data_IF_080477417423
#
_entry.id   IF_080477417423
#
_cell.length_a   1.000
_cell.length_b   1.000
_cell.length_c   1.000
_cell.angle_alpha   90.00
_cell.angle_beta   90.00
_cell.angle_gamma   90.00
#
_symmetry.space_group_name_H-M   'P 1'
#
loop_
_entity.id
_entity.type
_entity.pdbx_description
1 polymer ?
#
# COMPACT_ATOMS: atom_id res chain seq x y z
N UNK A 1 -16.48 44.21 79.76
CA UNK A 1 -17.31 43.99 78.48
C UNK A 1 -15.81 43.75 77.79
N UNK A 2 -16.15 42.58 76.93
CA UNK A 2 -15.04 42.54 75.36
C UNK A 2 -16.02 43.06 74.53
N UNK A 3 -15.27 43.75 73.70
CA UNK A 3 -14.78 42.75 72.14
C UNK A 3 -12.98 42.97 72.00
N UNK A 4 -12.37 41.97 71.54
CA UNK A 4 -12.40 41.35 70.37
C UNK A 4 -11.52 42.19 69.44
N UNK A 5 -10.26 41.50 69.22
CA UNK A 5 -9.65 41.13 68.05
C UNK A 5 -9.16 42.54 67.05
N UNK A 6 -8.22 42.62 66.22
CA UNK A 6 -6.72 41.75 65.95
C UNK A 6 -6.13 42.71 65.05
N UNK A 7 -4.75 42.39 65.39
CA UNK A 7 -3.79 42.25 64.34
C UNK A 7 -3.31 43.19 63.68
N UNK A 8 -2.09 43.86 63.41
CA UNK A 8 -1.46 44.18 62.30
C UNK A 8 -0.41 43.16 61.48
N UNK A 9 -0.45 43.27 60.24
CA UNK A 9 -0.20 42.73 59.40
C UNK A 9 -0.04 43.44 57.79
N UNK A 10 1.23 43.69 57.84
CA UNK A 10 1.95 43.75 56.12
C UNK A 10 1.99 43.38 55.22
N UNK A 11 0.74 42.87 54.19
CA UNK A 11 1.07 42.29 52.94
C UNK A 11 2.16 42.90 51.70
N UNK A 12 3.54 42.35 52.15
CA UNK A 12 4.29 42.64 50.71
C UNK A 12 4.02 41.59 49.94
N UNK A 13 3.26 41.92 48.99
CA UNK A 13 2.98 40.89 48.04
C UNK A 13 4.00 41.24 47.13
N UNK A 14 4.87 39.80 47.41
CA UNK A 14 5.47 39.53 45.98
C UNK A 14 5.23 38.90 45.17
N UNK A 15 4.94 39.92 43.69
CA UNK A 15 4.89 39.26 42.48
C UNK A 15 5.88 38.47 42.20
N UNK A 16 5.64 37.33 42.38
CA UNK A 16 6.68 35.89 41.25
C UNK A 16 6.24 36.40 39.93
N UNK A 17 7.18 37.23 38.95
CA UNK A 17 6.99 37.08 37.47
C UNK A 17 7.43 35.84 37.03
N UNK A 18 6.70 34.44 36.84
CA UNK A 18 7.43 33.42 36.23
C UNK A 18 8.54 33.90 34.98
N UNK A 19 9.73 34.05 35.02
CA UNK A 19 10.16 34.45 33.70
C UNK A 19 10.09 33.24 32.75
N UNK A 20 10.07 33.57 32.09
CA UNK A 20 10.62 32.59 30.61
C UNK A 20 11.49 31.80 30.75
N UNK A 21 11.20 30.96 31.06
CA UNK A 21 12.71 29.45 30.54
C UNK A 21 13.02 29.39 29.92
N UNK A 22 13.70 30.20 28.82
CA UNK A 22 14.28 29.66 27.66
C UNK A 22 15.48 28.19 27.53
N UNK A 23 15.40 27.40 27.13
CA UNK A 23 15.64 26.23 26.58
C UNK A 23 16.88 26.16 25.62
N UNK A 24 18.10 25.47 26.01
CA UNK A 24 18.92 25.32 24.48
C UNK A 24 18.76 23.75 24.00
N UNK A 25 19.18 24.11 22.31
CA UNK A 25 19.03 22.70 22.04
C UNK A 25 20.44 21.97 22.40
N UNK A 26 20.92 20.76 22.90
CA UNK A 26 22.06 20.07 23.52
C UNK A 26 22.25 19.17 22.55
N UNK A 27 22.89 19.48 20.92
CA UNK A 27 23.49 18.04 20.42
C UNK A 27 24.35 17.11 20.94
N UNK A 28 23.51 15.69 21.13
CA UNK A 28 24.49 14.79 21.24
C UNK A 28 25.09 13.95 20.39
N UNK A 29 26.42 13.59 20.70
CA UNK A 29 27.00 12.18 19.88
C UNK A 29 26.42 11.31 19.03
N UNK A 30 25.45 11.02 20.56
CA UNK A 30 24.02 9.93 19.76
C UNK A 30 23.52 10.67 18.52
N UNK A 31 23.63 11.48 18.33
CA UNK A 31 22.66 12.23 17.03
C UNK A 31 21.33 12.28 17.28
N UNK A 32 20.78 12.30 18.57
CA UNK A 32 19.16 12.51 19.11
C UNK A 32 19.67 13.88 19.75
N UNK A 33 19.02 15.19 19.47
CA UNK A 33 19.03 16.65 20.25
C UNK A 33 18.10 15.75 21.12
N UNK A 34 18.61 16.90 22.84
CA UNK A 34 17.96 17.55 23.68
C UNK A 34 17.37 18.54 23.95
N UNK A 35 16.22 18.93 24.18
CA UNK A 35 15.73 20.60 24.16
C UNK A 35 15.60 20.80 25.86
N UNK A 36 16.81 21.55 26.49
CA UNK A 36 16.42 21.51 28.01
C UNK A 36 17.57 23.04 28.48
N UNK A 37 16.90 23.12 29.49
CA UNK A 37 17.42 24.55 30.11
C UNK A 37 19.11 24.02 30.63
N UNK A 38 19.92 24.86 30.35
CA UNK A 38 21.51 24.22 31.02
C UNK A 38 21.33 24.40 32.31
N UNK A 39 21.07 24.00 33.47
CA UNK A 39 21.27 24.88 34.78
C UNK A 39 22.43 25.01 35.49
N UNK A 40 23.39 23.76 35.51
CA UNK A 40 24.19 24.00 36.47
C UNK A 40 25.34 23.08 35.09
N UNK A 41 26.67 23.36 35.10
CA UNK A 41 27.82 23.16 35.04
C UNK A 41 28.47 22.54 36.75
N UNK A 42 28.84 21.32 36.61
CA UNK A 42 30.02 21.07 37.47
C UNK A 42 31.21 20.08 37.37
N UNK A 43 32.40 20.53 37.19
CA UNK A 43 33.07 19.58 36.15
C UNK A 43 32.96 19.32 35.16
N UNK A 44 32.75 17.77 34.41
CA UNK A 44 32.85 17.72 33.64
C UNK A 44 31.28 17.41 33.01
N UNK A 45 30.48 17.92 33.87
CA UNK A 45 28.70 17.08 34.17
C UNK A 45 27.97 18.64 33.53
N UNK A 46 27.55 18.13 32.90
CA UNK A 46 25.95 19.21 33.10
C UNK A 46 24.82 18.61 33.51
N UNK A 47 24.29 19.78 34.27
CA UNK A 47 22.59 19.50 34.32
C UNK A 47 21.86 19.98 33.92
N UNK A 48 20.65 19.36 33.09
CA UNK A 48 19.60 20.04 32.26
C UNK A 48 18.60 19.65 32.49
N UNK A 49 17.69 20.96 32.57
CA UNK A 49 16.15 20.71 32.69
C UNK A 49 15.35 20.46 31.61
N UNK A 50 14.68 19.43 31.06
CA UNK A 50 13.65 19.28 30.31
C UNK A 50 12.34 18.80 30.78
N UNK A 51 11.30 19.80 30.69
CA UNK A 51 10.23 20.29 30.91
C UNK A 51 10.19 19.97 32.72
N UNK A 52 9.69 19.14 33.22
CA UNK A 52 9.86 18.89 34.76
C UNK A 52 10.72 17.81 35.05
N UNK A 53 11.88 17.01 34.63
CA UNK A 53 12.79 16.30 34.56
C UNK A 53 14.31 17.06 34.69
N UNK A 54 15.32 16.64 35.13
CA UNK A 54 16.61 16.82 35.12
C UNK A 54 17.38 15.47 34.76
N UNK A 55 18.23 15.84 34.23
CA UNK A 55 19.06 14.81 33.21
C UNK A 55 20.49 15.38 33.58
N UNK A 56 21.88 14.45 33.55
CA UNK A 56 22.61 14.66 33.69
C UNK A 56 23.63 14.18 32.39
N UNK A 57 24.54 15.11 32.04
CA UNK A 57 24.91 15.08 30.45
C UNK A 57 26.34 14.77 30.87
N UNK A 58 27.35 14.35 30.22
CA UNK A 58 28.66 14.30 30.35
C UNK A 58 29.28 15.17 29.49
N UNK A 59 30.09 15.78 29.63
CA UNK A 59 30.45 17.17 28.32
C UNK A 59 31.15 16.19 26.95
N UNK A 60 31.68 14.65 27.05
CA UNK A 60 32.34 14.08 25.97
C UNK A 60 31.18 13.98 25.21
N UNK A 61 29.57 13.97 25.75
CA UNK A 61 28.30 13.28 24.91
C UNK A 61 28.24 14.21 24.01
N UNK A 62 28.05 15.81 24.79
CA UNK A 62 27.68 16.73 23.99
C UNK A 62 29.02 17.35 22.68
N UNK A 63 28.25 17.50 21.72
CA UNK A 63 28.64 17.85 20.43
C UNK A 63 28.71 19.26 20.53
N UNK A 64 27.85 20.02 20.43
CA UNK A 64 27.13 21.58 20.49
C UNK A 64 25.95 22.02 21.25
N UNK A 65 25.73 23.12 22.19
CA UNK A 65 24.75 23.61 22.82
C UNK A 65 24.49 24.71 22.17
N UNK A 66 23.56 24.74 21.16
CA UNK A 66 22.86 25.65 20.49
C UNK A 66 21.75 26.48 21.77
N UNK A 67 21.87 27.69 21.75
CA UNK A 67 21.45 28.73 22.57
C UNK A 67 19.92 29.01 21.62
N UNK A 68 18.98 29.14 22.64
CA UNK A 68 17.61 29.53 21.53
C UNK A 68 16.45 29.93 22.71
N UNK A 69 15.79 30.35 22.13
CA UNK A 69 14.32 30.85 22.82
C UNK A 69 13.79 30.23 22.87
N UNK A 70 13.50 28.75 22.73
CA UNK A 70 12.30 27.81 22.81
C UNK A 70 12.00 27.54 24.50
N UNK A 71 10.98 27.59 25.01
CA UNK A 71 11.16 26.63 26.18
C UNK A 71 10.42 25.48 26.52
N UNK A 72 11.12 24.79 25.35
CA UNK A 72 10.86 22.88 24.99
C UNK A 72 9.62 22.77 25.32
N UNK A 73 8.61 23.28 25.16
CA UNK A 73 7.29 23.72 24.95
C UNK A 73 6.52 23.33 23.71
N UNK A 74 6.02 22.70 23.79
CA UNK A 74 5.00 21.59 22.61
C UNK A 74 4.27 22.99 21.74
N UNK A 75 4.58 23.85 20.71
CA UNK A 75 4.15 24.71 20.13
C UNK A 75 2.91 24.45 19.67
N UNK A 76 1.60 24.41 19.95
CA UNK A 76 0.55 23.35 20.05
C UNK A 76 -0.52 24.54 18.72
N UNK A 77 0.30 25.77 18.60
CA UNK A 77 -0.53 26.66 17.42
C UNK A 77 0.47 26.18 16.32
N UNK A 78 2.00 25.88 16.44
CA UNK A 78 2.36 25.68 15.16
C UNK A 78 2.28 24.11 14.96
N UNK A 79 1.14 23.14 15.33
CA UNK A 79 1.29 22.18 15.54
C UNK A 79 0.13 21.65 14.18
N UNK A 80 -1.01 22.84 15.33
CA UNK A 80 -2.04 22.89 14.22
C UNK A 80 -2.30 23.38 13.37
N UNK A 81 -1.41 24.40 12.99
CA UNK A 81 -0.70 25.34 11.39
C UNK A 81 -0.35 24.24 10.47
N UNK A 82 0.56 23.33 11.11
CA UNK A 82 1.47 22.21 9.92
C UNK A 82 0.16 20.99 9.78
N UNK A 83 -0.78 20.54 10.95
CA UNK A 83 -1.75 20.10 10.29
C UNK A 83 -3.14 20.66 9.72
N UNK A 84 -2.95 21.63 9.70
CA UNK A 84 -4.17 22.67 8.73
C UNK A 84 -3.48 22.42 7.69
N UNK A 85 -2.33 22.99 7.26
CA UNK A 85 -1.50 22.88 6.16
C UNK A 85 -1.68 21.61 5.60
N UNK A 86 -1.36 20.32 6.38
CA UNK A 86 -1.27 18.65 5.49
C UNK A 86 -2.83 18.62 5.27
N UNK A 87 -3.58 18.94 5.88
CA UNK A 87 -5.17 18.54 5.30
C UNK A 87 -5.28 19.54 4.67
N UNK A 88 -5.16 20.58 3.82
CA UNK A 88 -5.11 21.30 2.67
C UNK A 88 -4.52 20.87 2.01
N UNK A 89 -3.42 20.34 2.05
CA UNK A 89 -2.60 19.76 0.85
C UNK A 89 -3.24 18.47 0.85
N UNK A 90 -3.94 17.79 1.80
CA UNK A 90 -4.30 16.30 0.98
C UNK A 90 -5.51 16.56 0.63
N UNK A 91 -6.72 17.73 0.77
CA UNK A 91 -7.72 17.88 0.07
C UNK A 91 -7.85 17.89 -1.51
N UNK A 92 -6.77 19.54 -1.71
CA UNK A 92 -5.92 19.41 -2.99
C UNK A 92 -5.70 18.11 -3.52
N UNK A 93 -4.70 17.44 -3.14
CA UNK A 93 -4.35 16.27 -3.92
C UNK A 93 -5.68 15.26 -4.12
N UNK A 94 -6.41 15.14 -3.24
CA UNK A 94 -7.46 13.71 -3.03
C UNK A 94 -8.88 14.13 -3.45
N UNK A 95 -9.22 15.77 -3.44
CA UNK A 95 -10.98 15.87 -3.49
C UNK A 95 -10.86 15.30 -1.62
N UNK A 96 -10.82 14.78 -1.08
CA UNK A 96 -11.79 14.61 0.31
C UNK A 96 -11.05 15.08 1.19
N UNK A 97 -12.06 15.71 2.38
CA UNK A 97 -12.02 16.62 3.51
C UNK A 97 -11.75 15.34 4.75
N UNK A 98 -11.16 15.63 5.52
CA UNK A 98 -10.52 14.91 6.50
C UNK A 98 -11.70 13.45 6.95
N UNK A 99 -13.22 14.57 7.28
CA UNK A 99 -13.63 13.26 7.53
C UNK A 99 -14.30 12.29 6.35
N UNK A 100 -14.28 12.44 5.79
CA UNK A 100 -14.45 11.35 4.01
C UNK A 100 -13.13 10.84 3.70
N UNK A 101 -12.00 10.79 4.39
CA UNK A 101 -10.47 10.20 4.66
C UNK A 101 -10.95 9.29 5.46
N UNK A 102 -11.22 9.73 6.92
CA UNK A 102 -11.81 8.67 7.93
C UNK A 102 -12.77 7.71 7.54
N UNK A 103 -13.62 8.32 7.01
CA UNK A 103 -14.64 7.19 6.57
C UNK A 103 -13.88 5.61 5.48
N UNK A 104 -12.79 6.66 4.68
CA UNK A 104 -12.43 5.81 3.64
C UNK A 104 -11.69 4.64 4.69
N UNK A 105 -11.15 5.24 5.53
CA UNK A 105 -9.38 4.42 6.46
C UNK A 105 -11.12 3.47 7.26
N UNK A 106 -11.65 3.91 7.94
CA UNK A 106 -12.38 2.87 8.75
C UNK A 106 -13.17 1.64 8.03
N UNK A 107 -13.26 1.92 6.24
CA UNK A 107 -13.91 1.12 5.64
C UNK A 107 -13.02 0.37 5.15
N UNK A 108 -11.60 0.69 4.87
CA UNK A 108 -10.54 -0.03 4.41
C UNK A 108 -10.11 -0.80 5.64
N UNK A 109 -10.34 -0.57 6.81
CA UNK A 109 -9.81 -1.83 8.19
C UNK A 109 -10.90 -2.48 7.81
N UNK A 110 -11.95 -2.69 7.70
CA UNK A 110 -12.81 -3.46 7.21
C UNK A 110 -12.72 -4.23 6.52
N UNK A 111 -12.51 -4.03 5.02
CA UNK A 111 -12.30 -4.49 3.91
C UNK A 111 -10.63 -5.50 4.11
N UNK A 112 -9.83 -5.11 5.10
CA UNK A 112 -8.65 -6.08 5.19
C UNK A 112 -8.98 -6.79 6.34
N UNK A 113 -10.11 -6.79 6.94
CA UNK A 113 -10.50 -8.04 7.97
C UNK A 113 -10.36 -9.22 6.98
N UNK A 114 -9.75 -10.36 8.43
CA UNK A 114 -10.28 -11.81 7.57
C UNK A 114 -11.31 -12.40 7.78
N UNK A 115 -12.39 -11.77 8.45
CA UNK A 115 -13.83 -12.03 8.77
C UNK A 115 -14.10 -11.35 7.45
N UNK A 116 -14.67 -12.57 6.18
CA UNK A 116 -15.61 -12.67 5.50
C UNK A 116 -16.63 -11.48 5.13
N UNK A 117 -17.31 -11.48 6.50
CA UNK A 117 -18.50 -10.88 6.64
C UNK A 117 -18.42 -9.43 6.41
N UNK A 118 -17.48 -8.78 7.54
CA UNK A 118 -16.36 -7.39 7.81
C UNK A 118 -16.04 -6.84 6.78
N UNK A 119 -15.26 -8.09 5.75
CA UNK A 119 -14.67 -7.63 4.87
C UNK A 119 -15.59 -7.02 3.61
N UNK A 120 -16.60 -7.94 3.02
CA UNK A 120 -17.33 -7.47 2.10
C UNK A 120 -18.39 -6.32 2.83
N UNK A 121 -18.49 -5.97 4.48
CA UNK A 121 -19.18 -4.78 4.52
C UNK A 121 -18.13 -3.15 4.71
N UNK A 122 -17.05 -3.71 4.52
CA UNK A 122 -16.19 -2.75 4.58
C UNK A 122 -15.64 -2.64 2.41
N UNK A 123 -15.96 -3.20 1.61
CA UNK A 123 -16.30 -2.70 0.51
C UNK A 123 -17.64 -2.53 0.40
N UNK A 124 -18.89 -3.12 0.86
CA UNK A 124 -19.93 -2.15 0.34
C UNK A 124 -20.28 -0.63 0.77
N UNK A 125 -19.30 -0.47 1.76
CA UNK A 125 -19.41 0.83 2.11
C UNK A 125 -18.54 2.08 1.58
N UNK A 126 -17.18 1.26 0.74
CA UNK A 126 -16.51 2.00 -0.13
C UNK A 126 -17.08 2.35 -1.34
N UNK A 127 -17.75 1.46 -1.77
CA UNK A 127 -18.56 1.55 -2.98
C UNK A 127 -19.63 2.41 -2.84
N UNK A 128 -20.60 2.60 -1.79
CA UNK A 128 -21.59 3.23 -1.08
C UNK A 128 -20.99 5.01 -1.40
N UNK A 129 -20.09 4.91 -0.96
CA UNK A 129 -19.26 6.33 -0.56
C UNK A 129 -18.76 6.70 -2.15
N UNK A 130 -18.63 5.97 -3.05
CA UNK A 130 -17.72 6.23 -4.79
C UNK A 130 -19.56 7.12 -5.54
N UNK A 131 -20.57 6.68 -4.61
CA UNK A 131 -21.76 7.82 -4.92
C UNK A 131 -21.60 8.98 -4.82
N UNK A 132 -21.00 9.25 -3.82
CA UNK A 132 -20.79 10.63 -3.40
C UNK A 132 -20.13 11.92 -3.21
N UNK A 133 -18.89 11.14 -3.59
CA UNK A 133 -17.58 11.56 -3.82
C UNK A 133 -16.46 10.99 -4.44
N UNK A 134 -15.58 11.41 -5.32
CA UNK A 134 -14.24 10.12 -5.81
C UNK A 134 -13.45 9.71 -5.09
N UNK A 135 -13.71 8.70 -4.58
CA UNK A 135 -12.43 7.88 -3.41
C UNK A 135 -10.93 7.83 -4.03
N UNK A 136 -11.40 7.92 -5.83
CA UNK A 136 -9.84 7.11 -5.96
C UNK A 136 -8.72 7.88 -6.13
N UNK A 137 -8.78 9.15 -6.26
CA UNK A 137 -7.46 9.97 -6.14
C UNK A 137 -7.08 9.76 -4.53
N UNK A 138 -7.42 9.55 -3.39
CA UNK A 138 -7.19 9.09 -2.05
C UNK A 138 -6.60 7.68 -2.09
N UNK A 139 -7.61 6.29 -2.63
CA UNK A 139 -6.90 5.44 -2.36
C UNK A 139 -5.41 5.07 -3.35
N UNK A 140 -5.46 5.52 -4.57
CA UNK A 140 -4.24 6.01 -5.33
C UNK A 140 -3.17 6.42 -4.44
N UNK A 141 -3.31 7.38 -3.58
CA UNK A 141 -2.31 8.64 -2.67
C UNK A 141 -1.77 7.77 -1.89
N UNK A 142 -2.88 6.52 -1.30
CA UNK A 142 -2.21 5.39 -0.01
C UNK A 142 -2.01 4.14 -0.25
N UNK A 143 -1.99 4.11 -1.71
CA UNK A 143 -1.50 2.57 -1.84
C UNK A 143 -0.19 1.96 -1.86
N UNK A 144 0.31 2.97 -2.33
CA UNK A 144 2.06 2.53 -2.16
C UNK A 144 2.48 2.70 -0.44
N UNK A 145 1.77 2.90 0.61
CA UNK A 145 1.97 2.19 1.50
C UNK A 145 1.40 1.60 1.95
N UNK A 146 0.27 0.87 1.37
CA UNK A 146 -0.92 -0.18 1.75
C UNK A 146 0.91 -2.04 2.24
N UNK A 147 0.20 -1.66 3.27
CA UNK A 147 1.30 -3.67 3.53
C UNK A 147 0.83 -4.59 1.95
N UNK A 148 1.42 -5.36 1.57
CA UNK A 148 1.61 -6.17 0.57
C UNK A 148 0.20 -7.01 0.49
N UNK A 149 -0.27 -7.49 1.60
CA UNK A 149 -1.30 -8.56 1.92
C UNK A 149 -2.65 -7.79 1.80
N UNK A 150 -2.71 -6.67 1.63
CA UNK A 150 -4.04 -5.34 1.77
C UNK A 150 -3.70 -4.99 0.38
N UNK A 151 -2.69 -5.02 -0.37
CA UNK A 151 -2.81 -3.95 -1.78
C UNK A 151 -3.65 -5.31 -2.59
N UNK A 152 -3.79 -6.28 -2.99
CA UNK A 152 -4.84 -7.17 -3.02
C UNK A 152 -6.39 -7.26 -3.61
N UNK A 153 -6.40 -6.65 -1.91
CA UNK A 153 -8.01 -6.57 -1.93
C UNK A 153 -8.36 -4.91 -2.69
N UNK A 154 -6.91 -4.31 -2.11
CA UNK A 154 -7.36 -2.72 -2.42
C UNK A 154 -7.77 -2.62 -4.27
N UNK A 155 -6.60 -3.23 -4.65
CA UNK A 155 -6.64 -3.33 -6.10
C UNK A 155 -7.74 -3.78 -6.89
N UNK A 156 -8.60 -4.85 -6.43
CA UNK A 156 -9.74 -5.04 -6.87
C UNK A 156 -10.85 -4.34 -6.49
N UNK A 157 -10.70 -3.71 -5.32
CA UNK A 157 -11.99 -2.22 -5.12
C UNK A 157 -11.37 -1.24 -6.35
N UNK A 158 -10.14 -0.67 -6.09
CA UNK A 158 -9.37 0.19 -7.05
C UNK A 158 -10.28 -0.12 -8.76
N UNK A 159 -10.18 -1.54 -9.38
CA UNK A 159 -10.48 -1.94 -10.58
C UNK A 159 -12.51 -1.55 -10.51
N UNK A 160 -13.00 -1.94 -9.46
CA UNK A 160 -14.53 -1.42 -9.44
C UNK A 160 -14.82 -0.17 -9.91
N UNK A 161 -14.04 0.69 -9.01
CA UNK A 161 -14.10 2.17 -9.01
C UNK A 161 -13.94 2.74 -10.39
N UNK A 162 -12.65 2.00 -10.89
CA UNK A 162 -11.99 2.92 -12.41
C UNK A 162 -11.28 1.96 -12.64
N UNK A 163 -11.61 0.76 -13.49
CA UNK A 163 -10.47 0.00 -14.61
C UNK A 163 -9.58 0.59 -15.40
N UNK A 164 -9.97 1.73 -15.95
CA UNK A 164 -8.78 2.40 -17.03
C UNK A 164 -8.05 3.39 -15.76
N UNK A 165 -7.90 4.08 -14.61
CA UNK A 165 -6.87 4.72 -13.86
C UNK A 165 -6.08 3.62 -12.98
N UNK A 166 -6.90 2.45 -13.23
CA UNK A 166 -5.87 1.18 -11.91
C UNK A 166 -5.44 0.87 -13.11
N UNK A 167 -5.36 0.67 -14.22
CA UNK A 167 -4.26 -0.24 -15.36
C UNK A 167 -3.34 -0.16 -15.09
N UNK A 168 -2.36 0.96 -15.20
CA UNK A 168 -1.09 1.39 -14.70
C UNK A 168 -0.41 0.88 -13.86
N UNK A 169 -0.90 0.69 -12.58
CA UNK A 169 -0.82 -0.18 -11.39
C UNK A 169 -1.26 -1.68 -11.39
N UNK A 170 -2.01 -2.35 -12.32
CA UNK A 170 -1.83 -3.33 -12.56
C UNK A 170 -0.96 -3.65 -13.26
N UNK A 171 -0.65 -3.35 -14.26
CA UNK A 171 1.02 -3.69 -14.87
C UNK A 171 2.31 -3.27 -14.12
N UNK A 172 2.30 -2.38 -12.96
CA UNK A 172 2.90 -2.19 -12.35
C UNK A 172 3.17 -3.14 -11.10
N UNK A 173 2.53 -3.69 -10.84
CA UNK A 173 2.30 -4.61 -9.81
C UNK A 173 2.15 -6.09 -10.07
N UNK A 174 1.87 -6.48 -11.28
CA UNK A 174 1.73 -7.82 -11.83
C UNK A 174 3.18 -8.17 -11.23
N UNK A 175 4.71 -7.88 -11.16
CA UNK A 175 5.64 -8.18 -11.09
C UNK A 175 6.02 -8.52 -9.20
N UNK A 176 5.33 -8.11 -8.59
CA UNK A 176 5.68 -7.98 -7.01
C UNK A 176 5.95 -9.08 -6.52
N UNK A 177 6.79 -9.51 -5.47
CA UNK A 177 6.90 -10.72 -4.83
C UNK A 177 5.71 -11.21 -3.62
N UNK A 178 4.77 -10.38 -3.91
CA UNK A 178 3.49 -11.16 -2.85
C UNK A 178 3.10 -11.64 -3.88
N UNK A 179 2.29 -12.81 -3.58
CA UNK A 179 1.74 -13.76 -4.71
C UNK A 179 0.35 -13.50 -4.97
N UNK A 180 -0.59 -12.99 -4.18
CA UNK A 180 -1.71 -12.70 -4.08
C UNK A 180 -1.64 -11.53 -4.92
N UNK A 181 -1.15 -10.45 -4.75
CA UNK A 181 -1.48 -9.49 -5.39
C UNK A 181 -0.48 -9.52 -6.88
N UNK A 182 0.16 -10.43 -7.27
CA UNK A 182 0.47 -10.88 -8.81
C UNK A 182 -0.84 -11.43 -9.33
N UNK A 183 -1.18 -12.51 -8.43
CA UNK A 183 -2.70 -12.90 -8.99
C UNK A 183 -3.78 -12.07 -9.30
N UNK A 184 -4.03 -10.99 -8.55
CA UNK A 184 -4.72 -10.35 -8.77
C UNK A 184 -4.64 -8.83 -9.80
N UNK A 185 -3.67 -9.34 -10.27
CA UNK A 185 -3.37 -8.10 -11.41
C UNK A 185 -3.18 -8.64 -12.80
N UNK A 186 -2.55 -10.43 -12.54
CA UNK A 186 -3.14 -10.39 -14.03
C UNK A 186 -4.34 -10.80 -14.05
N UNK A 187 -5.60 -11.25 -13.68
CA UNK A 187 -6.48 -11.50 -13.31
C UNK A 187 -7.10 -10.26 -14.02
N UNK A 188 -6.99 -9.07 -13.56
CA UNK A 188 -7.67 -7.94 -13.61
C UNK A 188 -7.48 -7.38 -15.10
N UNK A 189 -5.98 -7.41 -15.49
CA UNK A 189 -5.14 -7.01 -16.74
C UNK A 189 -6.35 -7.89 -18.05
N UNK A 190 -6.63 -9.08 -18.00
CA UNK A 190 -7.62 -10.10 -18.55
C UNK A 190 -8.92 -8.93 -18.90
N UNK A 191 -9.50 -8.13 -17.73
CA UNK A 191 -10.97 -7.55 -17.68
C UNK A 191 -10.58 -6.33 -18.23
N UNK A 192 -9.63 -5.82 -18.25
CA UNK A 192 -9.19 -4.32 -18.84
C UNK A 192 -10.05 -4.64 -19.97
N UNK A 193 -10.55 -3.12 -21.16
CA UNK A 193 -10.76 -3.21 -22.39
C UNK A 193 -9.80 -3.12 -22.86
N UNK A 194 -9.42 -3.81 -24.15
CA UNK A 194 -8.50 -3.77 -24.69
C UNK A 194 -6.79 -3.93 -24.26
N UNK A 195 -6.53 -4.92 -23.70
CA UNK A 195 -5.46 -5.65 -23.48
C UNK A 195 -4.20 -5.44 -24.26
N UNK A 196 -3.36 -4.58 -23.89
CA UNK A 196 -2.40 -4.17 -24.76
C UNK A 196 -1.18 -5.47 -24.97
N UNK A 197 -0.21 -5.24 -26.05
CA UNK A 197 0.28 -6.75 -25.87
C UNK A 197 1.59 -6.82 -24.61
N UNK A 198 2.22 -5.80 -24.32
CA UNK A 198 2.97 -5.86 -22.95
C UNK A 198 2.20 -6.81 -21.52
N UNK A 199 0.20 -6.10 -21.52
CA UNK A 199 -0.49 -6.50 -20.44
C UNK A 199 -0.82 -8.28 -21.05
N UNK A 200 -0.48 -8.50 -22.10
CA UNK A 200 -0.96 -10.42 -22.44
C UNK A 200 0.66 -10.58 -22.39
N UNK A 201 1.24 -10.09 -22.56
CA UNK A 201 2.71 -10.84 -21.98
C UNK A 201 2.92 -11.15 -20.84
N UNK A 202 2.35 -10.12 -19.89
CA UNK A 202 2.32 -10.33 -18.52
C UNK A 202 1.39 -11.64 -17.83
N UNK A 203 -0.04 -11.75 -18.67
CA UNK A 203 -0.67 -12.94 -19.04
C UNK A 203 0.11 -13.80 -18.82
N UNK A 204 0.71 -14.13 -19.81
CA UNK A 204 1.54 -15.37 -20.33
C UNK A 204 2.70 -15.66 -19.31
N UNK A 205 3.42 -14.48 -18.92
CA UNK A 205 4.45 -14.87 -18.16
C UNK A 205 4.00 -15.07 -17.02
N UNK A 206 2.96 -15.19 -16.43
CA UNK A 206 2.15 -15.69 -15.50
C UNK A 206 1.78 -17.34 -15.34
N UNK A 207 1.43 -17.62 -16.15
CA UNK A 207 1.63 -18.44 -16.48
C UNK A 207 2.62 -19.59 -16.56
N UNK A 208 3.96 -19.37 -16.27
CA UNK A 208 4.54 -19.65 -16.00
C UNK A 208 5.55 -19.15 -14.54
N UNK A 209 4.78 -18.98 -13.89
CA UNK A 209 4.85 -18.39 -12.08
C UNK A 209 4.55 -19.54 -11.14
N UNK A 210 5.92 -19.62 -10.76
CA UNK A 210 6.52 -20.43 -9.69
C UNK A 210 4.84 -21.16 -8.65
N UNK A 211 4.01 -20.10 -8.76
CA UNK A 211 2.32 -20.33 -7.54
C UNK A 211 1.75 -20.21 -8.30
N UNK A 212 1.04 -21.36 -8.34
CA UNK A 212 -0.35 -22.24 -8.50
C UNK A 212 -1.40 -20.94 -8.82
N UNK A 213 -1.64 -20.21 -7.86
CA UNK A 213 -2.45 -19.44 -7.57
C UNK A 213 -2.64 -18.62 -8.65
N UNK A 214 -1.30 -17.78 -9.24
CA UNK A 214 -0.89 -17.11 -10.69
C UNK A 214 -0.91 -17.15 -11.37
N UNK A 215 -1.17 -19.22 -11.55
CA UNK A 215 -1.08 -19.38 -13.08
C UNK A 215 -2.49 -19.89 -13.49
N UNK A 216 -3.54 -20.10 -11.89
CA UNK A 216 -4.35 -20.25 -12.51
C UNK A 216 -5.22 -18.86 -12.98
N UNK A 217 -4.53 -17.88 -11.92
CA UNK A 217 -5.27 -16.14 -12.25
C UNK A 217 -4.91 -15.49 -14.02
N UNK A 218 -3.51 -16.26 -14.34
CA UNK A 218 -3.14 -15.88 -15.18
C UNK A 218 -4.12 -16.59 -16.45
N UNK A 219 -4.52 -18.26 -16.04
CA UNK A 219 -5.16 -18.36 -17.31
C UNK A 219 -6.61 -17.65 -17.32
N UNK A 220 -7.16 -17.41 -16.02
CA UNK A 220 -8.55 -16.66 -16.11
C UNK A 220 -8.52 -15.35 -16.86
N UNK A 221 -7.41 -15.05 -16.31
CA UNK A 221 -7.02 -13.44 -17.65
C UNK A 221 -7.28 -13.61 -18.86
N UNK A 222 -6.81 -14.77 -19.51
CA UNK A 222 -6.54 -15.33 -20.99
C UNK A 222 -7.93 -15.69 -21.19
N UNK A 223 -8.90 -16.29 -20.12
CA UNK A 223 -10.36 -16.32 -20.83
C UNK A 223 -10.94 -15.13 -21.19
N UNK A 224 -10.55 -14.03 -20.15
CA UNK A 224 -11.26 -13.17 -20.05
C UNK A 224 -10.92 -12.11 -21.76
N UNK A 225 -9.42 -12.42 -22.08
CA UNK A 225 -8.31 -11.35 -23.05
C UNK A 225 -8.48 -12.64 -24.06
N UNK A 226 -9.22 -13.18 -24.91
CA UNK A 226 -8.49 -14.28 -25.56
C UNK A 226 -7.46 -14.24 -26.72
N UNK A 227 -5.78 -14.69 -26.46
CA UNK A 227 -4.91 -14.58 -27.18
C UNK A 227 -4.61 -15.73 -28.12
N UNK A 228 -4.83 -16.00 -29.24
CA UNK A 228 -3.97 -17.03 -30.12
C UNK A 228 -2.50 -17.59 -29.60
N UNK A 229 -1.95 -16.25 -29.52
CA UNK A 229 -0.19 -16.35 -29.29
C UNK A 229 -0.20 -17.19 -27.78
N UNK A 230 -0.89 -17.19 -26.85
CA UNK A 230 -0.64 -18.21 -25.80
C UNK A 230 -0.49 -19.34 -25.64
N UNK A 231 -1.37 -19.95 -27.00
CA UNK A 231 -1.98 -21.50 -27.23
C UNK A 231 -0.01 -22.12 -26.88
N UNK A 232 0.79 -22.25 -27.04
CA UNK A 232 1.84 -23.11 -27.09
C UNK A 232 1.92 -23.24 -25.18
N UNK A 233 1.73 -21.81 -24.59
CA UNK A 233 1.81 -21.78 -23.16
C UNK A 233 0.89 -22.39 -22.37
N UNK A 234 -0.35 -22.49 -23.01
CA UNK A 234 -1.74 -22.73 -22.40
C UNK A 234 -1.60 -24.51 -22.41
N UNK A 235 -1.42 -24.98 -23.89
CA UNK A 235 -0.98 -26.23 -23.43
C UNK A 235 0.12 -26.54 -22.87
N UNK A 236 1.60 -25.66 -22.85
CA UNK A 236 2.55 -26.25 -21.77
C UNK A 236 2.02 -26.34 -20.51
N UNK A 237 1.26 -25.53 -19.85
CA UNK A 237 0.53 -25.70 -18.74
C UNK A 237 -0.07 -27.16 -18.42
N UNK A 238 -0.74 -27.24 -19.43
CA UNK A 238 -2.15 -28.56 -19.31
C UNK A 238 -1.34 -30.03 -19.22
N UNK A 239 -0.16 -29.61 -20.08
CA UNK A 239 0.75 -31.01 -20.36
C UNK A 239 1.39 -31.31 -18.44
N UNK A 240 1.64 -30.18 -17.25
CA UNK A 240 2.03 -30.40 -16.14
C UNK A 240 1.11 -31.24 -15.24
N UNK A 241 -0.15 -30.84 -15.70
CA UNK A 241 -0.98 -32.35 -15.09
C UNK A 241 -1.68 -31.53 -13.91
N UNK A 242 -2.07 -30.63 -13.82
CA UNK A 242 -2.37 -29.71 -12.77
C UNK A 242 -3.88 -29.10 -12.58
N UNK A 243 -4.79 -29.88 -11.88
CA UNK A 243 -6.21 -29.66 -12.38
C UNK A 243 -6.68 -28.27 -12.12
N UNK A 244 -6.33 -27.42 -11.28
CA UNK A 244 -6.35 -25.77 -10.62
C UNK A 244 -6.24 -25.20 -12.04
N UNK A 245 -4.75 -25.13 -12.83
CA UNK A 245 -4.45 -24.81 -14.06
C UNK A 245 -4.98 -25.19 -15.05
N UNK A 246 -5.22 -26.28 -15.29
CA UNK A 246 -5.82 -27.33 -16.74
C UNK A 246 -7.29 -26.48 -16.65
N UNK A 247 -7.83 -26.52 -16.05
CA UNK A 247 -9.52 -26.02 -16.45
C UNK A 247 -9.34 -24.18 -16.73
N UNK A 248 -8.60 -23.88 -16.49
CA UNK A 248 -9.02 -22.44 -16.91
C UNK A 248 -7.78 -22.12 -18.18
N UNK A 249 -6.85 -23.17 -18.50
CA UNK A 249 -6.15 -23.41 -19.89
C UNK A 249 -6.78 -23.93 -20.50
N UNK A 250 -7.69 -24.42 -20.20
CA UNK A 250 -8.62 -25.31 -21.22
C UNK A 250 -9.60 -24.38 -22.14
N UNK A 251 -9.89 -23.47 -21.13
CA UNK A 251 -10.57 -22.76 -20.88
C UNK A 251 -10.28 -21.37 -22.23
N UNK A 252 -9.41 -21.13 -21.51
CA UNK A 252 -9.10 -19.70 -22.40
C UNK A 252 -8.56 -20.29 -23.83
N UNK A 253 -7.95 -21.63 -23.97
CA UNK A 253 -7.67 -22.15 -25.28
C UNK A 253 -9.33 -21.72 -26.25
N UNK A 254 -10.06 -22.40 -25.44
CA UNK A 254 -11.58 -22.76 -26.08
C UNK A 254 -12.06 -21.14 -26.72
N UNK A 255 -11.80 -20.36 -25.71
CA UNK A 255 -11.94 -18.81 -25.76
C UNK A 255 -11.38 -18.02 -27.16
N UNK A 256 -10.19 -18.43 -26.78
CA UNK A 256 -9.22 -17.90 -27.85
C UNK A 256 -9.70 -18.22 -29.93
N UNK A 257 -10.25 -19.84 -29.70
CA UNK A 257 -10.33 -20.40 -30.82
C UNK A 257 -11.53 -20.46 -31.35
N UNK A 258 -12.53 -19.82 -30.58
CA UNK A 258 -14.23 -20.48 -30.68
C UNK A 258 -14.32 -18.94 -31.75
N UNK A 259 -14.96 -19.16 -32.11
CA UNK A 259 -15.77 -17.63 -33.16
C UNK A 259 -17.35 -18.09 -33.21
N UNK A 260 -18.08 -16.78 -33.30
CA UNK A 260 -19.60 -17.25 -32.83
C UNK A 260 -20.21 -17.95 -34.12
N UNK A 261 -20.95 -19.28 -33.63
CA UNK A 261 -21.53 -20.35 -34.70
C UNK A 261 -20.46 -21.13 -34.54
N UNK A 262 -18.93 -21.58 -34.19
CA UNK A 262 -18.15 -22.52 -34.00
C UNK A 262 -17.07 -22.44 -33.11
N UNK A 263 -17.87 -23.81 -32.11
CA UNK A 263 -17.19 -23.48 -30.69
C UNK A 263 -16.01 -24.69 -31.18
N UNK A 264 -14.78 -24.46 -30.53
CA UNK A 264 -13.58 -25.59 -30.63
C UNK A 264 -13.13 -25.62 -29.07
N UNK A 265 -12.78 -27.00 -28.72
CA UNK A 265 -12.83 -27.22 -27.44
C UNK A 265 -12.50 -28.79 -27.68
N UNK A 266 -10.81 -29.23 -26.71
CA UNK A 266 -10.28 -30.26 -26.49
C UNK A 266 -10.34 -31.14 -24.96
N UNK A 267 -10.45 -31.93 -24.61
CA UNK A 267 -10.48 -32.14 -23.56
C UNK A 267 -9.13 -32.84 -23.05
N UNK A 268 -8.09 -32.60 -23.68
CA UNK A 268 -6.30 -33.04 -22.76
C UNK A 268 -5.34 -32.41 -23.99
N UNK A 269 -4.48 -32.05 -23.32
CA UNK A 269 -3.42 -31.30 -23.88
C UNK A 269 -2.85 -32.08 -25.19
N UNK A 270 -2.92 -33.08 -25.82
CA UNK A 270 -2.37 -33.76 -26.25
C UNK A 270 -2.99 -33.58 -28.11
N UNK A 271 -4.68 -33.37 -27.51
CA UNK A 271 -5.58 -32.74 -28.69
C UNK A 271 -5.49 -31.86 -29.29
N UNK A 272 -5.51 -30.10 -28.38
CA UNK A 272 -4.71 -29.15 -28.15
C UNK A 272 -3.71 -28.90 -28.88
N UNK A 273 -2.64 -29.95 -28.29
CA UNK A 273 -1.12 -29.97 -29.30
C UNK A 273 -1.56 -30.03 -31.00
N UNK A 274 -2.25 -31.27 -30.93
CA UNK A 274 -2.32 -31.91 -32.74
C UNK A 274 -2.91 -30.83 -33.40
N UNK A 275 -4.24 -30.31 -32.69
CA UNK A 275 -4.65 -29.07 -33.34
C UNK A 275 -4.13 -27.48 -33.84
N UNK A 276 -2.98 -27.37 -32.64
CA UNK A 276 -2.04 -26.48 -32.50
C UNK A 276 -1.31 -26.50 -33.69
N UNK A 277 -0.70 -27.90 -34.35
CA UNK A 277 0.67 -28.11 -35.17
C UNK A 277 -0.41 -28.24 -36.28
N UNK A 278 -1.64 -28.28 -36.70
CA UNK A 278 -2.49 -27.53 -37.72
C UNK A 278 -2.08 -26.44 -38.32
N UNK A 279 -2.29 -25.45 -36.74
CA UNK A 279 -3.08 -24.14 -37.27
C UNK A 279 -2.13 -22.68 -36.75
N UNK A 280 -0.32 -23.79 -36.20
CA UNK A 280 0.51 -22.88 -35.89
C UNK A 280 0.81 -21.64 -37.13
N UNK A 281 0.94 -22.01 -38.29
CA UNK A 281 1.27 -20.97 -39.65
C UNK A 281 0.39 -19.85 -39.44
N UNK A 282 -0.83 -19.99 -38.95
CA UNK A 282 -1.86 -18.79 -38.88
C UNK A 282 -1.62 -17.80 -37.76
N UNK A 283 -0.61 -17.81 -36.58
CA UNK A 283 0.00 -17.19 -35.91
C UNK A 283 1.11 -17.09 -35.08
N UNK A 284 2.06 -16.45 -36.11
CA UNK A 284 3.26 -16.41 -36.58
C UNK A 284 3.80 -15.62 -35.20
N UNK A 285 3.06 -15.27 -34.44
CA UNK A 285 3.92 -14.71 -33.06
C UNK A 285 3.52 -14.97 -31.78
N UNK A 286 3.44 -16.28 -32.04
CA UNK A 286 2.91 -17.20 -30.64
C UNK A 286 4.61 -17.08 -29.64
N UNK A 287 3.83 -17.22 -28.70
CA UNK A 287 4.68 -17.40 -27.86
C UNK A 287 5.89 -18.68 -27.50
N UNK A 288 6.75 -18.65 -27.28
CA UNK A 288 7.84 -19.84 -27.23
C UNK A 288 7.73 -20.78 -25.81
N UNK A 289 7.64 -21.91 -25.48
CA UNK A 289 7.65 -21.78 -24.06
C UNK A 289 8.77 -22.09 -23.17
N UNK A 290 9.97 -22.34 -24.06
CA UNK A 290 11.41 -22.54 -23.75
C UNK A 290 12.03 -21.01 -23.34
N UNK A 291 11.15 -20.22 -23.78
CA UNK A 291 11.89 -18.24 -23.57
C UNK A 291 11.17 -17.68 -22.84
N UNK A 292 9.98 -18.07 -22.03
CA UNK A 292 9.27 -17.33 -21.11
C UNK A 292 9.45 -17.29 -20.36
N UNK A 293 10.20 -15.49 -19.31
CA UNK A 293 10.54 -15.73 -18.10
C UNK A 293 9.28 -15.74 -17.23
N UNK A 294 9.42 -16.32 -15.99
CA UNK A 294 8.41 -16.09 -14.98
C UNK A 294 8.28 -14.68 -14.20
N UNK A 295 6.73 -14.34 -14.01
CA UNK A 295 6.81 -12.78 -13.21
C UNK A 295 7.61 -12.47 -12.61
N UNK A 296 8.15 -13.72 -11.82
CA UNK A 296 9.30 -13.27 -10.50
C UNK A 296 10.07 -14.86 -10.83
N UNK A 297 11.52 -14.60 -9.86
CA UNK A 297 12.10 -15.65 -10.16
C UNK A 297 11.62 -16.74 -9.28
N UNK A 298 12.13 -17.90 -9.22
CA UNK A 298 11.36 -19.50 -8.49
C UNK A 298 11.89 -19.19 -7.19
N UNK A 299 10.71 -19.44 -6.05
CA UNK A 299 11.26 -19.12 -4.61
C UNK A 299 11.54 -17.90 -4.17
N UNK A 300 10.86 -16.74 -4.97
CA UNK A 300 10.74 -15.35 -4.03
C UNK A 300 9.36 -14.84 -4.32
N UNK A 301 9.54 -14.92 -2.67
CA UNK A 301 7.97 -14.43 -2.04
C UNK A 301 8.33 -13.90 -1.49
N UNK A 302 7.33 -12.48 -0.59
CA UNK A 302 7.18 -11.53 0.39
C UNK A 302 7.32 -12.17 1.36
N UNK A 303 8.14 -11.38 2.81
CA UNK A 303 8.92 -11.44 3.93
C UNK A 303 8.48 -10.60 4.51
N UNK A 304 7.06 -11.38 5.18
CA UNK A 304 6.87 -9.96 6.29
C UNK A 304 8.00 -9.88 7.51
N UNK A 305 9.44 -9.04 7.26
CA UNK A 305 9.54 -8.49 8.36
C UNK A 305 9.17 -7.48 9.52
#
# INVERSE_FOLDING_TARGET
>A
MRPLSSVLWFVVAFLSAATPTFSDTIHLRSGIPIDGVVEVKIGDVYTVRTGNRKIMLQEEEIVTIEKNDRDGSLDLEAIKEEARRHDEELVNLTGLNAAQRMEVDMALEMLYSDNEEMSNDGRRRLLAMREKVDIYPYMAHIFPDMHPANMAKALLLMFELDPEKVRPLLSERATHPEENLRAACVRLLGKVPSPTPSELELMVRGLADHQEAVRAAAGNGLVSAPCREATPMLIRVMQAGNPVVDFPAKAALGAAWSIPGQTVSHDNWKDWLAFWQEHAAQVPLAYDPERIVPLVEPGVTFQNE
#
